data_IF_211059555685
#
_entry.id   IF_211059555685
#
_cell.length_a   1.000
_cell.length_b   1.000
_cell.length_c   1.000
_cell.angle_alpha   90.00
_cell.angle_beta   90.00
_cell.angle_gamma   90.00
#
_symmetry.space_group_name_H-M   'P 1'
#
loop_
_entity.id
_entity.type
_entity.pdbx_description
1 polymer ?
#
# COMPACT_ATOMS: atom_id res chain seq x y z
N UNK A 1 -26.03 17.12 3.25
CA UNK A 1 -25.06 16.22 2.27
C UNK A 1 -23.84 17.13 2.38
N UNK A 2 -22.88 16.68 2.93
CA UNK A 2 -21.47 17.12 3.08
C UNK A 2 -21.06 17.86 1.51
N UNK A 3 -20.82 18.92 1.50
CA UNK A 3 -20.79 19.82 0.17
C UNK A 3 -18.58 19.83 0.30
N UNK A 4 -17.87 20.38 -1.32
CA UNK A 4 -16.96 20.91 -1.13
C UNK A 4 -16.77 22.41 -0.50
N UNK A 5 -17.35 22.74 -0.58
CA UNK A 5 -17.70 24.43 0.00
C UNK A 5 -17.86 24.15 1.20
N UNK A 6 -18.52 23.48 1.57
CA UNK A 6 -18.40 23.25 3.75
C UNK A 6 -17.14 22.77 4.14
N UNK A 7 -16.98 21.62 3.32
CA UNK A 7 -15.45 20.65 3.67
C UNK A 7 -14.18 22.12 3.93
N UNK A 8 -14.20 23.12 2.55
CA UNK A 8 -13.49 24.04 2.38
C UNK A 8 -13.50 25.30 3.37
N UNK A 9 -14.66 25.62 3.94
CA UNK A 9 -15.30 26.55 4.73
C UNK A 9 -14.51 25.99 6.21
N UNK A 10 -14.72 24.98 6.79
CA UNK A 10 -14.57 24.28 7.93
C UNK A 10 -12.73 24.27 8.11
N UNK A 11 -12.22 24.03 6.96
CA UNK A 11 -11.10 23.87 6.63
C UNK A 11 -9.76 25.62 7.10
N UNK A 12 -10.71 26.30 6.28
CA UNK A 12 -10.29 27.48 6.12
C UNK A 12 -10.52 28.28 8.39
N UNK A 13 -11.75 27.60 8.97
CA UNK A 13 -11.96 28.07 9.84
C UNK A 13 -10.90 27.48 10.77
N UNK A 14 -10.75 26.14 10.78
CA UNK A 14 -9.92 25.48 11.44
C UNK A 14 -8.49 26.32 11.40
N UNK A 15 -7.93 26.43 10.31
CA UNK A 15 -6.50 27.14 10.23
C UNK A 15 -6.47 28.67 10.89
N UNK A 16 -7.49 29.45 10.44
CA UNK A 16 -7.70 30.73 10.97
C UNK A 16 -7.65 30.64 12.63
N UNK A 17 -8.89 29.91 13.24
CA UNK A 17 -8.51 29.70 14.43
C UNK A 17 -7.86 29.12 15.11
N UNK A 18 -6.46 28.37 14.98
CA UNK A 18 -5.80 28.11 14.89
C UNK A 18 -4.12 28.55 14.73
N UNK A 19 -4.32 29.92 13.54
CA UNK A 19 -3.55 30.75 13.74
C UNK A 19 -2.39 30.00 12.89
N UNK A 20 -2.91 28.90 11.69
CA UNK A 20 -2.13 28.75 10.55
C UNK A 20 -2.36 29.68 9.34
N UNK A 21 -1.63 29.77 8.39
CA UNK A 21 -1.89 30.68 7.43
C UNK A 21 -2.92 30.19 6.69
N UNK A 22 -3.64 31.12 5.69
CA UNK A 22 -4.93 31.03 4.89
C UNK A 22 -4.35 31.02 3.65
N UNK A 23 -4.26 29.74 3.17
CA UNK A 23 -3.67 29.17 1.75
C UNK A 23 -4.78 28.74 1.21
N UNK A 24 -4.72 29.70 -0.19
CA UNK A 24 -5.87 29.08 -1.46
C UNK A 24 -5.86 27.22 -1.47
N UNK A 25 -6.57 26.55 -1.59
CA UNK A 25 -6.68 25.22 -2.02
C UNK A 25 -8.03 24.88 -2.58
N UNK A 26 -7.89 23.93 -3.64
CA UNK A 26 -8.79 23.12 -4.52
C UNK A 26 -9.09 21.75 -3.86
N UNK A 27 -10.73 22.10 -3.56
CA UNK A 27 -11.07 20.31 -3.46
C UNK A 27 -12.06 20.14 -5.10
N UNK A 28 -11.63 18.90 -5.45
CA UNK A 28 -11.62 18.63 -7.04
C UNK A 28 -13.15 17.53 -6.64
N UNK A 29 -13.28 16.77 -5.55
CA UNK A 29 -13.73 15.60 -5.54
C UNK A 29 -13.87 15.55 -3.46
N UNK A 30 -15.25 14.98 -3.30
CA UNK A 30 -15.27 14.59 -1.86
C UNK A 30 -16.08 12.82 -2.20
N UNK A 31 -15.50 12.15 -1.21
CA UNK A 31 -16.17 10.42 -1.47
C UNK A 31 -16.38 10.25 0.11
N UNK A 32 -17.68 10.04 0.26
CA UNK A 32 -17.80 8.94 1.65
C UNK A 32 -18.46 7.92 1.88
N UNK A 33 -17.65 7.03 2.30
CA UNK A 33 -18.01 5.81 2.69
C UNK A 33 -18.81 5.41 4.05
N UNK A 34 -19.86 5.24 3.55
CA UNK A 34 -20.91 4.67 5.14
C UNK A 34 -20.75 3.72 5.60
N UNK A 35 -20.26 3.02 5.31
CA UNK A 35 -19.87 1.00 5.78
C UNK A 35 -19.04 1.36 6.75
N UNK A 36 -17.67 2.36 6.18
CA UNK A 36 -16.54 2.61 6.96
C UNK A 36 -16.59 3.77 8.16
N UNK A 37 -17.57 4.50 8.18
CA UNK A 37 -17.32 5.67 8.53
C UNK A 37 -16.24 6.93 8.22
N UNK A 38 -16.21 6.67 6.41
CA UNK A 38 -14.41 7.25 6.15
C UNK A 38 -14.70 8.43 5.28
N UNK A 39 -14.35 8.93 5.14
CA UNK A 39 -14.08 10.92 4.53
C UNK A 39 -13.07 10.32 3.61
N UNK A 40 -13.22 10.84 1.99
CA UNK A 40 -12.40 10.76 1.42
C UNK A 40 -12.18 12.32 0.68
N UNK A 41 -11.11 12.98 0.53
CA UNK A 41 -10.90 14.32 -0.08
C UNK A 41 -9.94 14.06 -1.02
N UNK A 42 -10.56 14.19 -2.26
CA UNK A 42 -9.52 14.66 -3.39
C UNK A 42 -9.55 16.36 -3.92
N UNK A 43 -8.14 16.50 -3.51
CA UNK A 43 -7.57 17.38 -3.84
C UNK A 43 -7.02 17.67 -4.90
N UNK A 44 -7.32 19.04 -6.18
CA UNK A 44 -6.63 19.35 -7.37
C UNK A 44 -4.96 18.60 -7.37
N UNK A 45 -3.85 18.63 -6.73
CA UNK A 45 -2.69 18.65 -6.52
C UNK A 45 -2.13 17.91 -5.27
N UNK A 46 -0.90 18.10 -4.83
CA UNK A 46 -0.46 17.56 -4.16
C UNK A 46 -0.27 19.17 -2.85
N UNK A 47 0.06 20.17 -3.48
CA UNK A 47 -0.22 21.43 -3.00
C UNK A 47 -1.39 21.77 -2.02
N UNK A 48 -2.41 21.46 -2.91
CA UNK A 48 -4.33 21.70 -2.26
C UNK A 48 -4.20 20.61 -1.28
N UNK A 49 -3.45 19.38 -1.28
CA UNK A 49 -3.57 18.47 -0.26
C UNK A 49 -3.02 18.37 0.89
N UNK A 50 -1.77 19.05 0.79
CA UNK A 50 -0.95 19.84 1.69
C UNK A 50 -1.73 21.08 2.75
N UNK A 51 -2.41 21.61 1.86
CA UNK A 51 -2.72 23.00 2.01
C UNK A 51 -4.74 22.51 2.92
N UNK A 52 -5.01 21.54 2.47
CA UNK A 52 -6.10 20.55 3.26
C UNK A 52 -5.64 19.63 4.70
N UNK A 53 -4.76 18.96 4.44
CA UNK A 53 -3.29 18.18 5.68
C UNK A 53 -3.14 18.96 7.23
N UNK A 54 -2.53 20.38 6.57
CA UNK A 54 -1.72 21.37 7.01
C UNK A 54 -0.56 19.84 7.79
N UNK A 55 0.01 20.03 8.91
CA UNK A 55 0.90 19.60 9.85
C UNK A 55 0.11 18.31 10.96
N UNK A 56 -1.04 17.68 9.71
CA UNK A 56 -2.31 16.80 10.16
C UNK A 56 -2.66 16.79 11.30
N UNK A 57 -2.63 18.25 11.75
CA UNK A 57 -3.58 18.93 12.77
C UNK A 57 -4.96 19.59 12.33
N UNK A 58 -5.07 20.06 11.24
CA UNK A 58 -5.86 20.39 10.83
C UNK A 58 -6.96 19.08 9.97
N UNK A 59 -6.42 18.02 9.57
CA UNK A 59 -7.51 17.28 9.20
C UNK A 59 -7.74 16.54 10.27
N UNK A 60 -7.09 16.16 11.79
CA UNK A 60 -7.11 15.69 12.90
C UNK A 60 -8.56 16.25 13.29
N UNK A 61 -8.28 17.55 13.38
CA UNK A 61 -9.91 18.75 13.54
C UNK A 61 -11.04 18.55 12.69
N UNK A 62 -10.79 18.66 11.83
CA UNK A 62 -12.09 18.19 10.63
C UNK A 62 -12.59 17.18 10.89
N UNK A 63 -11.41 16.11 11.14
CA UNK A 63 -12.26 14.71 11.39
C UNK A 63 -12.99 14.77 12.89
N UNK A 64 -12.86 15.58 13.74
CA UNK A 64 -13.08 15.32 15.15
C UNK A 64 -14.45 16.18 15.28
N UNK A 65 -14.80 17.56 14.35
CA UNK A 65 -15.87 18.09 14.23
C UNK A 65 -16.84 17.17 12.88
N UNK A 66 -15.96 16.90 11.91
CA UNK A 66 -17.17 15.58 11.46
C UNK A 66 -17.89 14.85 11.85
N UNK A 67 -17.60 14.06 13.25
CA UNK A 67 -17.65 12.84 13.78
C UNK A 67 -17.57 11.70 12.99
N UNK A 68 -16.47 11.93 11.94
CA UNK A 68 -16.18 10.49 11.22
C UNK A 68 -15.23 9.78 11.55
N UNK A 69 -15.15 8.38 11.69
CA UNK A 69 -13.90 7.39 12.13
C UNK A 69 -12.31 8.16 11.47
N UNK A 70 -12.52 8.44 10.43
CA UNK A 70 -11.40 8.59 9.43
C UNK A 70 -11.55 9.81 8.53
N UNK A 71 -10.95 10.78 8.13
CA UNK A 71 -10.62 11.38 7.17
C UNK A 71 -9.44 11.55 6.22
N UNK A 72 -9.29 11.30 5.00
CA UNK A 72 -8.16 10.81 4.30
C UNK A 72 -7.83 11.67 3.05
N UNK A 73 -6.86 12.68 2.67
CA UNK A 73 -6.62 13.48 1.37
C UNK A 73 -5.86 13.02 0.55
N UNK A 74 -6.17 13.11 -0.46
CA UNK A 74 -5.71 12.13 -1.82
C UNK A 74 -5.58 13.42 -2.92
N UNK A 75 -4.05 13.74 -3.77
CA UNK A 75 -3.93 14.27 -4.85
C UNK A 75 -4.86 13.42 -5.90
N UNK A 76 -5.49 14.27 -6.88
CA UNK A 76 -5.94 13.66 -7.61
C UNK A 76 -5.14 13.50 -9.09
N UNK A 77 -3.47 13.83 -8.82
CA UNK A 77 -2.72 13.38 -9.76
C UNK A 77 -2.02 12.33 -9.15
N UNK A 78 -2.00 12.06 -7.71
CA UNK A 78 -1.55 10.34 -7.23
C UNK A 78 -2.65 9.32 -8.23
N UNK A 79 -4.08 9.87 -8.08
CA UNK A 79 -4.85 9.01 -8.50
C UNK A 79 -4.96 8.72 -9.85
N UNK A 80 -4.82 9.36 -10.97
CA UNK A 80 -4.64 9.33 -12.35
C UNK A 80 -3.11 8.59 -12.83
N UNK A 81 -1.97 8.55 -11.85
CA UNK A 81 -0.68 7.63 -11.33
C UNK A 81 -0.94 6.59 -11.54
N UNK A 82 -2.33 5.99 -10.70
CA UNK A 82 -2.67 4.62 -10.30
C UNK A 82 -3.52 4.11 -11.60
N UNK A 83 -4.39 4.62 -11.80
CA UNK A 83 -5.32 4.67 -13.16
C UNK A 83 -4.60 4.13 -14.12
N UNK A 84 -3.37 4.99 -14.63
CA UNK A 84 -2.42 3.94 -15.61
C UNK A 84 -1.59 3.23 -15.06
N UNK A 85 -1.18 3.14 -14.20
CA UNK A 85 -0.57 1.55 -13.30
C UNK A 85 -1.52 0.79 -14.17
N UNK A 86 -2.82 0.74 -13.28
CA UNK A 86 -3.84 -0.31 -13.55
C UNK A 86 -4.23 -0.14 -15.04
N UNK A 87 -4.37 0.25 -15.65
CA UNK A 87 -4.41 0.18 -17.32
C UNK A 87 -3.47 -0.35 -17.77
N UNK A 88 -1.99 -0.60 -17.82
CA UNK A 88 -0.94 -1.33 -18.27
C UNK A 88 -0.95 -2.17 -17.30
N UNK A 89 -0.90 -2.83 -16.62
CA UNK A 89 -1.33 -4.10 -15.18
C UNK A 89 -2.25 -4.83 -16.30
N UNK A 90 -3.94 -4.64 -16.36
CA UNK A 90 -4.77 -5.16 -16.87
C UNK A 90 -4.23 -5.48 -18.29
N UNK A 91 -3.61 -5.06 -19.14
CA UNK A 91 -3.31 -5.58 -20.22
C UNK A 91 -2.08 -6.62 -20.54
N UNK A 92 -1.24 -6.30 -18.92
CA UNK A 92 -0.11 -7.41 -19.00
C UNK A 92 -0.50 -8.56 -18.30
N UNK A 93 -1.86 -8.96 -17.58
CA UNK A 93 -2.25 -10.15 -16.82
C UNK A 93 -3.13 -10.90 -17.82
N UNK A 94 -3.60 -10.11 -19.07
CA UNK A 94 -4.79 -10.86 -19.92
C UNK A 94 -4.10 -12.11 -21.03
N UNK A 95 -4.73 -12.93 -21.36
CA UNK A 95 -4.06 -14.31 -21.59
C UNK A 95 -3.14 -15.37 -20.50
N UNK A 96 -2.91 -14.57 -19.47
CA UNK A 96 -2.00 -15.02 -18.54
C UNK A 96 -2.93 -15.87 -17.19
N UNK A 97 -2.31 -17.10 -16.51
CA UNK A 97 -2.81 -17.46 -15.28
C UNK A 97 -3.54 -16.70 -14.17
N UNK A 98 -2.67 -15.67 -14.41
CA UNK A 98 -3.06 -14.13 -13.67
C UNK A 98 -4.56 -13.30 -13.85
N UNK A 99 -4.90 -13.86 -14.80
CA UNK A 99 -6.24 -13.20 -15.18
C UNK A 99 -7.16 -12.86 -13.71
N UNK A 100 -7.34 -13.67 -13.10
CA UNK A 100 -8.10 -14.02 -11.67
C UNK A 100 -7.92 -12.38 -11.07
N UNK A 101 -6.99 -11.63 -11.07
CA UNK A 101 -6.47 -10.39 -10.58
C UNK A 101 -7.45 -9.23 -11.14
N UNK A 102 -8.30 -9.47 -12.50
CA UNK A 102 -8.77 -8.63 -13.35
C UNK A 102 -9.79 -8.35 -12.25
N UNK A 103 -10.57 -8.73 -11.89
CA UNK A 103 -11.62 -7.77 -10.60
C UNK A 103 -11.03 -7.22 -9.61
N UNK A 104 -9.78 -7.11 -8.86
CA UNK A 104 -8.95 -6.90 -8.00
C UNK A 104 -8.78 -5.32 -8.87
N UNK A 105 -8.01 -5.36 -10.03
CA UNK A 105 -8.00 -4.40 -10.86
C UNK A 105 -8.80 -3.23 -10.83
N UNK A 106 -10.00 -4.16 -11.61
CA UNK A 106 -11.36 -3.33 -11.50
C UNK A 106 -12.02 -2.18 -10.55
N UNK A 107 -11.42 -3.17 -8.76
CA UNK A 107 -12.15 -2.22 -8.21
C UNK A 107 -11.24 -1.32 -7.74
N UNK A 108 -9.92 -1.11 -8.00
CA UNK A 108 -8.87 -0.57 -7.72
C UNK A 108 -9.02 1.07 -8.69
N UNK A 109 -9.81 0.78 -9.78
CA UNK A 109 -10.38 2.12 -10.82
C UNK A 109 -11.20 2.98 -10.09
N UNK A 110 -11.57 2.37 -9.19
CA UNK A 110 -13.36 3.12 -8.27
C UNK A 110 -12.46 3.64 -6.99
N UNK A 111 -11.18 3.33 -6.65
CA UNK A 111 -10.61 3.58 -5.42
C UNK A 111 -9.95 5.36 -5.42
N UNK A 112 -10.86 6.16 -4.17
CA UNK A 112 -11.66 5.21 -3.47
C UNK A 112 -12.82 5.39 -3.20
N UNK A 113 -13.45 4.71 -1.95
CA UNK A 113 -12.77 3.69 -1.64
C UNK A 113 -12.17 2.59 -1.79
N UNK A 114 -11.42 1.38 -0.95
CA UNK A 114 -11.48 0.59 -1.30
C UNK A 114 -12.21 -0.66 -1.34
N UNK A 115 -12.61 -1.33 -2.33
CA UNK A 115 -14.16 -2.74 -1.87
C UNK A 115 -13.44 -3.47 -2.93
N UNK A 116 -12.46 -4.47 -2.65
CA UNK A 116 -12.29 -5.67 -3.29
C UNK A 116 -13.76 -6.74 -3.03
N UNK A 117 -13.87 -7.24 -4.21
CA UNK A 117 -14.62 -8.01 -4.71
C UNK A 117 -14.17 -9.39 -3.58
N UNK A 118 -15.23 -10.16 -3.12
CA UNK A 118 -14.53 -11.61 -2.43
C UNK A 118 -13.89 -12.33 -3.89
N UNK A 119 -13.30 -12.65 -3.37
CA UNK A 119 -12.41 -14.41 -4.85
C UNK A 119 -12.25 -15.27 -4.01
N UNK A 120 -12.56 -16.68 -4.42
CA UNK A 120 -11.64 -17.88 -3.99
C UNK A 120 -11.46 -18.77 -4.80
N UNK A 121 -10.21 -17.95 -4.87
CA UNK A 121 -9.05 -18.28 -6.33
C UNK A 121 -7.93 -19.92 -4.85
N UNK A 122 -8.39 -21.28 -5.51
CA UNK A 122 -8.21 -22.40 -4.59
C UNK A 122 -6.22 -22.73 -5.27
N UNK A 123 -5.69 -21.80 -5.77
CA UNK A 123 -4.73 -22.26 -6.42
C UNK A 123 -3.34 -21.77 -5.06
N UNK A 124 -2.22 -22.35 -5.48
CA UNK A 124 -1.19 -22.27 -4.37
C UNK A 124 -0.62 -20.72 -4.98
N UNK A 125 0.04 -20.46 -3.33
CA UNK A 125 1.23 -19.20 -3.90
C UNK A 125 2.17 -19.18 -2.49
N UNK A 126 3.50 -19.15 -3.16
CA UNK A 126 4.75 -18.94 -2.51
C UNK A 126 4.93 -17.61 -1.74
N UNK A 127 4.55 -16.96 -0.27
CA UNK A 127 4.77 -15.74 0.25
C UNK A 127 5.97 -15.53 0.81
N UNK A 128 6.88 -14.88 0.46
CA UNK A 128 8.29 -14.62 1.22
C UNK A 128 7.24 -13.14 1.99
N UNK A 129 8.27 -13.72 3.02
CA UNK A 129 7.59 -12.34 4.24
C UNK A 129 8.75 -11.47 4.16
N UNK A 130 8.68 -10.22 3.38
CA UNK A 130 9.39 -9.79 3.58
C UNK A 130 8.99 -8.05 4.06
N UNK A 131 9.51 -6.80 4.08
CA UNK A 131 9.30 -5.85 4.81
C UNK A 131 7.45 -5.42 5.50
N UNK A 132 6.56 -5.58 4.10
CA UNK A 132 5.38 -5.30 4.08
C UNK A 132 4.75 -6.96 4.41
N UNK A 133 5.33 -7.85 5.26
CA UNK A 133 4.84 -9.32 5.01
C UNK A 133 3.31 -9.54 5.40
N UNK A 134 2.56 -8.57 6.23
CA UNK A 134 1.11 -8.50 6.61
C UNK A 134 0.47 -8.31 5.06
N UNK A 135 0.67 -7.23 4.49
CA UNK A 135 0.03 -6.78 2.88
C UNK A 135 0.67 -8.28 2.60
N UNK A 136 1.65 -8.74 1.83
CA UNK A 136 2.10 -10.16 1.34
C UNK A 136 0.98 -11.24 1.40
N UNK A 137 1.12 -11.69 3.33
CA UNK A 137 -0.23 -12.01 3.70
C UNK A 137 -1.21 -12.27 3.05
N UNK A 138 -1.62 -11.16 3.66
CA UNK A 138 -3.42 -10.37 3.60
C UNK A 138 -3.57 -9.99 1.74
N UNK A 139 -2.68 -10.05 0.75
CA UNK A 139 -3.13 -9.96 -0.26
C UNK A 139 -3.43 -11.23 -0.85
N UNK A 140 -2.38 -12.43 -0.62
CA UNK A 140 -3.10 -13.53 -0.82
C UNK A 140 -4.12 -14.32 -0.25
N UNK A 141 -4.64 -14.39 1.27
CA UNK A 141 -5.30 -14.33 1.85
C UNK A 141 -7.00 -13.63 1.40
N UNK A 142 -6.73 -12.59 0.93
CA UNK A 142 -7.95 -11.87 -0.02
C UNK A 142 -8.84 -12.15 -1.22
N UNK A 143 -7.43 -12.88 -1.86
CA UNK A 143 -7.86 -13.59 -3.12
C UNK A 143 -8.38 -15.20 -2.94
N UNK A 144 -8.71 -15.83 -1.39
CA UNK A 144 -8.40 -16.93 -1.56
C UNK A 144 -6.93 -17.99 -1.79
N UNK A 145 -6.21 -17.67 -2.39
CA UNK A 145 -4.82 -18.25 -2.61
C UNK A 145 -4.65 -19.26 -1.23
N UNK A 146 -4.10 -20.03 -1.11
CA UNK A 146 -3.37 -21.23 -0.29
C UNK A 146 -1.96 -20.80 -0.64
N UNK A 147 -1.52 -19.80 0.53
CA UNK A 147 -0.69 -19.26 1.17
C UNK A 147 0.24 -19.96 1.57
N UNK A 148 1.43 -20.40 1.26
CA UNK A 148 3.19 -20.63 1.37
C UNK A 148 3.81 -19.68 1.90
N UNK A 149 4.07 -19.71 3.43
CA UNK A 149 4.52 -18.57 3.80
C UNK A 149 5.86 -19.40 4.04
N UNK A 150 7.48 -18.49 3.83
CA UNK A 150 8.59 -18.42 4.06
C UNK A 150 9.12 -17.49 4.41
N UNK A 151 10.29 -17.49 5.07
CA UNK A 151 10.87 -15.92 5.44
C UNK A 151 12.36 -16.17 6.07
N UNK A 152 13.22 -15.44 5.89
CA UNK A 152 14.53 -15.40 7.08
C UNK A 152 14.26 -15.74 8.30
N UNK A 153 15.14 -16.33 8.49
CA UNK A 153 14.90 -16.90 10.22
C UNK A 153 14.80 -15.88 11.06
N UNK A 154 14.15 -15.68 12.19
CA UNK A 154 14.14 -15.02 13.50
C UNK A 154 13.38 -13.73 13.06
N UNK A 155 13.12 -13.29 11.88
CA UNK A 155 12.74 -11.96 11.63
C UNK A 155 11.31 -11.55 12.01
N UNK A 156 10.12 -12.33 11.82
CA UNK A 156 8.81 -12.37 12.09
C UNK A 156 8.53 -13.33 13.56
N UNK A 157 8.59 -13.34 14.32
CA UNK A 157 8.05 -14.00 15.83
C UNK A 157 6.62 -14.17 16.02
N UNK A 158 5.98 -13.28 15.40
CA UNK A 158 4.28 -13.77 15.87
C UNK A 158 3.66 -13.85 14.62
N UNK A 159 4.74 -14.17 13.45
CA UNK A 159 4.00 -14.91 12.22
C UNK A 159 4.61 -16.74 12.08
N UNK A 160 3.51 -17.32 11.74
CA UNK A 160 4.12 -18.59 11.40
C UNK A 160 4.37 -18.87 9.96
N UNK A 161 5.50 -19.05 9.64
CA UNK A 161 6.29 -19.34 8.39
C UNK A 161 7.40 -20.35 8.41
N UNK A 162 7.60 -21.22 7.12
CA UNK A 162 8.98 -21.85 6.96
C UNK A 162 10.07 -20.99 6.85
N UNK A 163 10.67 -21.23 8.30
CA UNK A 163 12.51 -20.44 7.86
C UNK A 163 13.39 -21.06 6.40
N UNK A 164 13.74 -19.76 6.03
CA UNK A 164 14.70 -20.00 4.96
C UNK A 164 15.84 -19.67 5.29
N UNK A 165 17.35 -20.18 4.76
CA UNK A 165 18.61 -19.00 5.13
C UNK A 165 19.09 -17.99 4.25
N UNK A 166 19.05 -16.67 4.74
CA UNK A 166 19.09 -15.80 3.75
C UNK A 166 19.84 -14.67 4.56
N UNK A 167 20.01 -13.02 3.74
CA UNK A 167 20.87 -12.02 4.38
C UNK A 167 19.80 -11.10 5.00
N UNK A 168 19.57 -10.41 5.79
CA UNK A 168 18.81 -9.30 6.35
C UNK A 168 18.12 -8.45 4.88
N UNK A 169 19.06 -8.00 4.02
CA UNK A 169 19.08 -7.31 2.72
C UNK A 169 18.05 -7.90 2.09
N UNK A 170 17.43 -9.45 1.98
CA UNK A 170 16.24 -10.10 1.28
C UNK A 170 15.07 -9.42 2.01
N UNK A 171 15.10 -8.66 3.13
CA UNK A 171 13.94 -8.41 3.84
C UNK A 171 13.39 -7.13 2.88
N UNK A 172 13.60 -6.47 2.35
CA UNK A 172 13.93 -5.64 1.54
C UNK A 172 13.92 -5.71 0.01
N UNK A 173 14.91 -6.57 -0.21
CA UNK A 173 15.20 -6.79 -1.53
C UNK A 173 15.05 -8.43 -2.04
N UNK A 174 13.90 -9.22 -1.91
CA UNK A 174 14.02 -10.65 -1.88
C UNK A 174 14.73 -11.33 -3.65
N UNK A 175 15.82 -12.11 -3.06
CA UNK A 175 16.30 -12.99 -4.02
C UNK A 175 15.56 -13.63 -4.83
N UNK A 176 15.00 -13.22 -6.68
CA UNK A 176 14.11 -13.52 -7.53
C UNK A 176 14.41 -15.10 -7.86
N UNK A 177 15.99 -15.61 -8.15
CA UNK A 177 16.42 -16.85 -8.65
C UNK A 177 15.91 -17.74 -7.35
N UNK A 178 16.01 -17.53 -5.74
CA UNK A 178 16.01 -18.29 -4.81
C UNK A 178 14.53 -18.45 -4.54
N UNK A 179 13.87 -17.83 -4.96
CA UNK A 179 12.55 -18.06 -4.44
C UNK A 179 11.94 -18.27 -5.86
N UNK A 180 12.28 -18.19 -6.64
CA UNK A 180 11.47 -18.58 -7.89
C UNK A 180 12.36 -20.79 -7.94
N UNK A 181 13.12 -20.71 -7.28
CA UNK A 181 13.68 -22.10 -7.57
C UNK A 181 12.64 -23.31 -6.07
N UNK A 182 12.74 -22.23 -4.88
CA UNK A 182 11.87 -22.80 -3.85
C UNK A 182 10.29 -22.67 -4.95
N UNK A 183 9.66 -22.68 -5.90
CA UNK A 183 8.53 -22.47 -6.24
C UNK A 183 8.20 -23.35 -7.07
N UNK A 184 9.15 -23.90 -7.80
CA UNK A 184 9.58 -24.97 -8.72
C UNK A 184 9.48 -25.98 -7.85
N UNK A 185 10.30 -26.38 -6.84
CA UNK A 185 10.34 -27.47 -6.41
C UNK A 185 9.19 -27.97 -5.32
N UNK A 186 7.81 -26.65 -5.18
CA UNK A 186 6.55 -27.27 -4.82
C UNK A 186 6.09 -27.34 -5.71
N UNK A 187 6.38 -27.33 -7.61
CA UNK A 187 5.10 -26.89 -8.16
C UNK A 187 3.62 -25.62 -8.07
N UNK A 188 4.69 -24.44 -7.31
CA UNK A 188 3.75 -23.02 -7.09
C UNK A 188 3.92 -22.32 -8.60
N UNK A 189 3.20 -21.66 -8.81
CA UNK A 189 3.60 -20.37 -10.10
C UNK A 189 3.35 -19.50 -10.01
N UNK A 190 2.77 -18.72 -8.87
CA UNK A 190 2.82 -17.41 -8.31
C UNK A 190 4.00 -17.62 -6.72
N UNK A 191 4.69 -16.44 -6.91
CA UNK A 191 5.59 -16.07 -5.58
C UNK A 191 4.66 -14.22 -5.34
N UNK A 192 4.69 -14.30 -4.32
CA UNK A 192 4.50 -12.95 -4.03
C UNK A 192 5.22 -12.45 -2.30
N UNK A 193 6.12 -11.00 -2.81
CA UNK A 193 6.81 -10.21 -2.40
C UNK A 193 7.35 -9.06 -2.26
N UNK A 194 7.95 -7.99 -1.54
CA UNK A 194 8.29 -6.63 -1.80
C UNK A 194 9.54 -6.48 -3.26
N UNK A 195 9.18 -7.11 -4.03
CA UNK A 195 10.31 -7.06 -5.56
C UNK A 195 10.19 -5.76 -6.23
N UNK A 196 11.27 -4.97 -6.16
CA UNK A 196 11.84 -3.73 -6.76
C UNK A 196 11.17 -3.68 -8.17
N UNK A 197 10.30 -4.67 -8.90
CA UNK A 197 9.14 -4.31 -9.62
C UNK A 197 7.87 -4.49 -9.58
N UNK A 198 6.69 -4.56 -10.33
CA UNK A 198 5.97 -4.86 -9.97
C UNK A 198 5.01 -6.47 -10.45
N UNK A 199 5.59 -6.90 -11.75
CA UNK A 199 5.38 -8.24 -12.08
C UNK A 199 6.45 -8.57 -12.88
N UNK A 200 7.06 -10.18 -12.90
CA UNK A 200 7.90 -10.68 -13.81
C UNK A 200 7.71 -12.07 -14.10
N UNK A 201 7.72 -12.13 -15.05
CA UNK A 201 7.49 -13.71 -15.70
C UNK A 201 9.11 -14.00 -15.76
N UNK A 202 9.34 -15.30 -15.36
CA UNK A 202 10.05 -16.28 -15.38
C UNK A 202 10.01 -17.44 -15.47
N UNK A 203 10.01 -17.71 -17.10
CA UNK A 203 10.31 -19.30 -17.03
C UNK A 203 8.32 -19.50 -16.81
N UNK A 204 8.06 -20.64 -15.72
CA UNK A 204 7.06 -20.79 -15.38
C UNK A 204 6.06 -20.47 -14.26
N UNK A 205 6.53 -19.20 -13.75
CA UNK A 205 6.87 -18.88 -12.40
C UNK A 205 6.52 -17.19 -12.38
N UNK A 206 5.33 -16.66 -12.11
CA UNK A 206 5.51 -15.19 -11.54
C UNK A 206 5.29 -14.76 -10.49
N UNK A 207 6.75 -13.69 -10.61
CA UNK A 207 7.04 -12.95 -9.08
C UNK A 207 6.06 -11.77 -9.13
N UNK A 208 5.44 -11.42 -8.08
CA UNK A 208 4.53 -10.17 -7.90
C UNK A 208 4.87 -9.18 -6.68
N UNK A 209 5.17 -8.19 -6.89
CA UNK A 209 5.12 -7.59 -5.74
C UNK A 209 3.56 -6.65 -6.22
N UNK A 210 2.45 -6.82 -5.25
CA UNK A 210 1.26 -6.83 -5.13
C UNK A 210 0.97 -5.10 -4.82
N UNK A 211 1.91 -4.62 -3.96
CA UNK A 211 1.36 -3.56 -3.74
C UNK A 211 2.33 -2.35 -4.75
N UNK A 212 3.55 -2.44 -6.03
CA UNK A 212 3.65 -1.90 -6.95
C UNK A 212 2.65 -2.20 -8.36
N UNK A 213 2.26 -3.31 -7.90
CA UNK A 213 1.46 -3.84 -9.11
C UNK A 213 -0.07 -3.26 -9.00
N UNK A 214 -0.59 -2.78 -7.85
CA UNK A 214 -1.66 -2.46 -7.79
C UNK A 214 -1.79 -0.35 -7.44
N UNK A 215 -0.63 -0.29 -7.21
CA UNK A 215 0.03 1.13 -6.55
C UNK A 215 -0.81 1.20 -5.66
N UNK A 216 -0.28 0.63 -4.17
CA UNK A 216 -0.64 0.69 -3.08
C UNK A 216 0.01 1.26 -2.45
N UNK A 217 0.23 2.68 -1.72
CA UNK A 217 1.13 3.11 -0.72
C UNK A 217 1.18 2.33 0.68
N UNK A 218 2.40 2.35 1.21
CA UNK A 218 2.44 1.73 2.31
C UNK A 218 1.33 2.04 3.49
N UNK A 219 0.67 3.13 3.66
CA UNK A 219 -0.02 4.09 4.63
C UNK A 219 -1.34 2.91 4.15
N UNK A 220 -1.66 2.93 3.11
CA UNK A 220 -2.86 2.12 2.65
C UNK A 220 -3.02 0.74 2.68
N UNK A 221 -1.28 -0.01 2.47
CA UNK A 221 -1.72 -1.53 2.77
C UNK A 221 -1.43 -1.43 3.99
N UNK A 222 -0.91 -0.85 5.18
CA UNK A 222 -0.89 -0.84 6.59
C UNK A 222 -2.52 -0.78 6.68
N UNK A 223 -3.14 0.59 6.47
CA UNK A 223 -4.54 0.19 7.00
C UNK A 223 -5.00 -1.07 7.06
N UNK A 224 -5.32 -1.61 5.29
CA UNK A 224 -5.85 -2.45 4.91
C UNK A 224 -6.05 -3.90 5.34
N UNK A 225 -4.45 -4.15 5.57
CA UNK A 225 -4.03 -5.74 6.19
C UNK A 225 -2.95 -5.66 7.17
N UNK A 226 -2.67 -4.71 7.74
CA UNK A 226 -2.19 -3.95 8.67
C UNK A 226 -0.36 -4.16 8.37
N UNK A 227 0.35 -3.45 9.72
CA UNK A 227 1.92 -3.95 9.60
C UNK A 227 2.80 -4.68 10.64
N UNK A 228 3.27 -5.66 10.49
CA UNK A 228 4.22 -6.16 11.81
C UNK A 228 5.94 -5.76 11.55
N UNK A 229 6.46 -5.38 12.75
CA UNK A 229 7.37 -5.04 12.51
C UNK A 229 8.59 -6.12 12.51
N UNK A 230 9.92 -6.36 11.63
CA UNK A 230 10.47 -7.14 11.58
C UNK A 230 11.21 -7.11 13.15
N UNK A 231 11.71 -7.91 13.47
CA UNK A 231 12.51 -7.91 14.83
C UNK A 231 13.97 -7.89 14.54
N UNK A 232 14.38 -8.65 13.20
CA UNK A 232 16.07 -7.97 12.78
C UNK A 232 15.90 -7.16 11.75
N UNK A 233 16.89 -6.41 11.28
CA UNK A 233 16.74 -5.59 10.13
C UNK A 233 18.10 -5.31 9.72
N UNK A 234 18.42 -5.14 8.74
CA UNK A 234 19.53 -4.32 7.97
C UNK A 234 19.31 -3.03 7.41
N UNK A 235 20.26 -2.13 8.69
CA UNK A 235 19.64 -0.39 8.56
C UNK A 235 19.74 0.36 7.71
N UNK A 236 20.99 -0.49 6.71
CA UNK A 236 20.81 0.25 5.01
C UNK A 236 20.42 -0.30 4.23
N UNK A 237 19.92 -1.15 4.21
CA UNK A 237 18.79 -1.89 2.99
C UNK A 237 17.76 -1.33 3.24
N UNK A 238 17.42 -0.87 4.55
CA UNK A 238 15.97 -0.10 5.11
C UNK A 238 15.93 1.28 4.09
N UNK A 239 16.94 1.97 4.14
CA UNK A 239 16.52 3.37 3.56
C UNK A 239 16.62 3.26 2.56
N UNK A 240 17.97 2.67 1.39
CA UNK A 240 17.83 2.16 0.61
C UNK A 240 16.34 1.80 -0.36
N UNK A 241 15.52 1.03 0.65
CA UNK A 241 14.03 0.64 -0.15
C UNK A 241 13.24 1.42 0.50
N UNK A 242 13.31 2.15 1.56
CA UNK A 242 12.58 3.54 1.90
C UNK A 242 12.65 4.89 1.37
N UNK A 243 13.83 5.09 0.61
CA UNK A 243 14.26 6.04 -0.28
C UNK A 243 13.21 5.33 -1.59
N UNK A 244 13.35 4.64 -2.62
CA UNK A 244 12.87 3.95 -3.29
C UNK A 244 11.12 3.52 -3.17
N UNK A 245 11.17 3.24 -2.27
CA UNK A 245 9.13 3.38 -1.87
C UNK A 245 8.65 5.21 -1.90
N UNK A 246 9.28 5.85 -1.51
CA UNK A 246 9.09 7.40 -1.69
C UNK A 246 9.09 7.99 -2.85
N UNK A 247 10.43 7.59 -3.92
CA UNK A 247 11.11 8.15 -5.40
C UNK A 247 9.50 7.25 -5.98
N UNK A 248 9.29 6.55 -5.96
CA UNK A 248 8.25 6.06 -6.69
C UNK A 248 6.57 6.51 -6.28
N UNK A 249 5.97 6.95 -5.18
CA UNK A 249 4.99 7.38 -4.54
C UNK A 249 4.29 6.04 -3.81
N UNK A 250 5.05 5.47 -3.70
CA UNK A 250 4.03 4.37 -2.62
C UNK A 250 4.40 4.98 -1.35
N UNK A 251 4.97 5.40 -0.65
CA UNK A 251 5.58 5.85 0.67
C UNK A 251 5.68 7.13 1.00
N UNK A 252 4.75 8.18 1.66
CA UNK A 252 4.85 9.25 2.30
C UNK A 252 6.71 9.66 2.66
N UNK A 253 7.08 10.65 2.48
CA UNK A 253 8.37 11.13 3.21
C UNK A 253 8.38 11.13 4.38
N UNK A 254 7.81 11.43 5.28
CA UNK A 254 7.01 11.47 6.81
C UNK A 254 7.06 10.46 7.44
N UNK A 255 6.21 9.43 6.42
CA UNK A 255 6.56 7.75 7.15
C UNK A 255 7.72 7.62 6.79
N UNK A 256 8.21 7.41 5.66
CA UNK A 256 9.60 7.09 5.68
C UNK A 256 10.35 7.60 6.64
N UNK A 257 10.80 8.57 6.89
CA UNK A 257 11.36 9.36 8.05
C UNK A 257 10.89 9.06 9.76
N UNK A 258 9.90 8.64 9.64
CA UNK A 258 9.52 7.94 10.86
C UNK A 258 9.99 6.23 11.15
N UNK A 259 9.71 5.83 10.15
CA UNK A 259 10.17 4.48 10.09
C UNK A 259 12.08 4.55 10.59
N UNK A 260 12.72 5.03 9.76
CA UNK A 260 14.19 5.09 9.80
C UNK A 260 14.62 5.82 11.17
N UNK A 261 13.70 6.95 11.55
CA UNK A 261 14.41 7.44 13.25
C UNK A 261 13.77 6.37 14.09
N UNK A 262 12.63 5.76 13.70
CA UNK A 262 12.36 4.62 15.41
C UNK A 262 13.23 3.21 14.89
N UNK A 263 13.50 3.10 13.61
CA UNK A 263 14.67 1.59 13.87
C UNK A 263 16.28 2.09 14.12
N UNK A 264 16.69 3.45 14.14
CA UNK A 264 17.81 3.98 14.71
C UNK A 264 17.95 4.01 15.98
N UNK A 265 16.60 4.31 16.72
CA UNK A 265 16.41 4.79 18.08
C UNK A 265 16.53 3.19 18.92
N UNK A 266 16.22 2.13 18.15
CA UNK A 266 17.14 1.04 18.59
C UNK A 266 18.26 0.69 18.42
#
# INVERSE_FOLDING_TARGET
MLTKEEISEKVNRIRKENGFPLVPFVIDEIRYDREEDKLFIIARDRSDKSAIIGNSFVIGKLREELGVKQVTVYSKLDLLIKQKKLEKNLERIRGTFLEFLGPIIEAEFKFPPRKWPELRIDERALVFLSFNAKAMIGFAEKLGLKAEKVGIKYTFPKISYEPIDGSLRELFYPDEEKLKDIAKERGIKLVIADFPFDLKFTEDVALLNPLRFLHIGFFEAKYFFGFEKPARIDKNAMIDFIVDMVAEGLMESTDGANLIWRAWKK
#
